data_IF_471227418232
#
_entry.id   IF_471227418232
#
_cell.length_a   1.000
_cell.length_b   1.000
_cell.length_c   1.000
_cell.angle_alpha   90.00
_cell.angle_beta   90.00
_cell.angle_gamma   90.00
#
_symmetry.space_group_name_H-M   'P 1'
#
loop_
_entity.id
_entity.type
_entity.pdbx_description
1 polymer ?
#
# COMPACT_ATOMS: atom_id res chain seq x y z
N UNK A 1 0.85 12.38 13.27
CA UNK A 1 0.10 13.81 13.96
C UNK A 1 0.56 14.10 12.41
N UNK A 2 0.18 15.18 11.80
CA UNK A 2 0.00 16.42 11.01
C UNK A 2 0.51 17.29 11.67
N UNK A 3 2.46 17.64 10.81
CA UNK A 3 3.29 18.46 11.67
C UNK A 3 2.65 20.18 11.33
N UNK A 4 3.28 21.02 12.09
CA UNK A 4 2.68 22.69 11.87
C UNK A 4 1.41 23.07 11.39
N UNK A 5 0.16 22.27 12.43
CA UNK A 5 -1.24 22.72 12.17
C UNK A 5 -1.30 24.04 13.01
N UNK A 6 -2.17 24.67 12.79
CA UNK A 6 -2.63 25.53 14.06
C UNK A 6 -3.12 25.11 14.89
N UNK A 7 -3.15 25.62 16.04
CA UNK A 7 -4.21 25.19 17.14
C UNK A 7 -5.40 25.18 17.08
N UNK A 8 -6.17 25.78 16.64
CA UNK A 8 -7.12 25.58 16.18
C UNK A 8 -7.77 24.47 15.02
N UNK A 9 -6.82 24.18 13.85
CA UNK A 9 -6.87 22.98 13.06
C UNK A 9 -6.79 21.73 13.87
N UNK A 10 -5.71 21.69 14.43
CA UNK A 10 -5.59 20.69 15.74
C UNK A 10 -6.68 20.35 16.69
N UNK A 11 -7.07 21.01 17.06
CA UNK A 11 -8.24 20.78 18.50
C UNK A 11 -9.32 20.12 17.31
N UNK A 12 -9.74 20.97 15.91
CA UNK A 12 -11.20 20.43 15.27
C UNK A 12 -10.68 19.11 14.63
N UNK A 13 -9.51 18.06 14.65
CA UNK A 13 -9.11 17.14 14.15
C UNK A 13 -8.93 16.28 15.54
N UNK A 14 -8.73 16.81 16.20
CA UNK A 14 -8.57 16.03 18.03
C UNK A 14 -9.97 15.63 18.39
N UNK A 15 -11.25 16.31 17.85
CA UNK A 15 -12.28 16.23 18.45
C UNK A 15 -12.87 15.48 17.77
N UNK A 16 -12.23 15.05 16.50
CA UNK A 16 -13.08 13.62 15.50
C UNK A 16 -12.50 12.03 16.23
N UNK A 17 -14.00 11.46 16.95
CA UNK A 17 -14.06 10.49 17.71
C UNK A 17 -13.37 9.46 16.47
N UNK A 18 -11.51 8.64 16.79
CA UNK A 18 -11.17 7.76 16.03
C UNK A 18 -11.72 6.48 15.75
N UNK A 19 -12.22 5.95 14.83
CA UNK A 19 -12.50 4.50 14.61
C UNK A 19 -11.40 3.23 14.62
N UNK A 20 -12.18 2.11 15.43
CA UNK A 20 -10.74 1.04 15.45
C UNK A 20 -11.50 -0.16 14.43
N UNK A 21 -10.44 -0.37 13.77
CA UNK A 21 -11.00 -1.25 12.68
C UNK A 21 -10.09 -3.00 12.77
N UNK A 22 -10.70 -4.06 12.68
CA UNK A 22 -10.45 -5.39 13.16
C UNK A 22 -9.25 -5.35 11.56
N UNK A 23 -8.32 -6.64 12.20
CA UNK A 23 -7.88 -7.17 11.02
C UNK A 23 -9.03 -7.66 9.71
N UNK A 24 -8.83 -6.89 8.26
CA UNK A 24 -10.14 -8.33 7.59
C UNK A 24 -11.29 -7.17 6.73
N UNK A 25 -11.21 -6.12 8.09
CA UNK A 25 -12.16 -5.25 7.59
C UNK A 25 -11.94 -3.98 6.46
N UNK A 26 -13.11 -4.34 5.07
CA UNK A 26 -12.86 -3.16 4.58
C UNK A 26 -13.35 -2.10 5.01
N UNK A 27 -12.17 -1.09 4.57
CA UNK A 27 -12.49 0.38 4.89
C UNK A 27 -13.81 1.38 3.87
N UNK A 28 -13.03 0.59 2.17
CA UNK A 28 -13.94 1.20 0.91
C UNK A 28 -14.23 -0.11 0.25
N UNK A 29 -14.86 -0.67 -0.80
CA UNK A 29 -14.46 -1.06 -1.96
C UNK A 29 -14.71 -0.36 -3.25
N UNK A 30 -13.96 -1.24 -4.77
CA UNK A 30 -14.32 -0.05 -5.68
C UNK A 30 -15.34 -0.06 -5.92
N UNK A 31 -15.41 1.04 -6.37
CA UNK A 31 -17.05 2.22 -6.85
C UNK A 31 -17.65 2.88 -5.57
N UNK A 32 -17.34 2.80 -4.68
CA UNK A 32 -17.94 3.16 -3.56
C UNK A 32 -17.77 4.63 -3.42
N UNK A 33 -18.57 5.89 -2.87
CA UNK A 33 -18.68 6.82 -3.23
C UNK A 33 -17.39 7.75 -1.77
N UNK A 34 -16.61 8.80 -1.89
CA UNK A 34 -15.50 9.24 -1.17
C UNK A 34 -16.49 9.57 0.40
N UNK A 35 -16.51 9.02 1.54
CA UNK A 35 -17.38 9.59 2.59
C UNK A 35 -16.43 11.16 3.59
N UNK A 36 -14.97 10.56 3.33
CA UNK A 36 -14.16 11.40 4.19
C UNK A 36 -13.18 11.37 3.79
N UNK A 37 -12.06 11.92 4.29
CA UNK A 37 -11.01 12.11 4.20
C UNK A 37 -9.68 10.95 5.34
N UNK A 38 -9.30 10.24 5.04
CA UNK A 38 -8.52 9.08 6.05
C UNK A 38 -7.16 9.35 6.31
N UNK A 39 -7.06 8.96 7.45
CA UNK A 39 -5.77 9.22 8.33
C UNK A 39 -5.79 8.08 9.13
N UNK A 40 -4.48 7.40 9.33
CA UNK A 40 -4.36 6.13 9.85
C UNK A 40 -2.96 6.94 11.36
N UNK A 41 -3.73 6.09 12.44
CA UNK A 41 -2.91 6.49 13.91
C UNK A 41 -2.14 5.27 14.06
N UNK A 42 -2.55 4.34 13.76
CA UNK A 42 -2.30 2.77 14.35
C UNK A 42 -2.72 1.87 13.26
N UNK A 43 -1.73 0.50 13.25
CA UNK A 43 -2.13 -0.60 11.84
C UNK A 43 -1.76 0.15 10.79
N UNK A 44 -2.51 -0.97 10.04
CA UNK A 44 -1.83 -1.06 8.34
C UNK A 44 -3.22 -1.24 7.65
N UNK A 45 -3.43 -0.55 6.18
CA UNK A 45 -4.51 -0.78 5.44
C UNK A 45 -3.74 -0.88 3.94
N UNK A 46 -3.91 -2.05 3.71
CA UNK A 46 -3.46 -2.13 2.27
C UNK A 46 -4.68 -2.22 1.03
N UNK A 47 -4.17 -1.31 0.02
CA UNK A 47 -4.94 -0.72 -1.37
C UNK A 47 -4.48 -1.63 -2.27
N UNK A 48 -5.72 -2.48 -2.97
CA UNK A 48 -5.69 -3.14 -3.96
C UNK A 48 -6.50 -2.63 -4.86
N UNK A 49 -5.59 -2.43 -6.32
CA UNK A 49 -6.55 -3.05 -7.73
C UNK A 49 -7.00 -4.23 -8.21
N UNK A 50 -8.43 -4.46 -7.71
CA UNK A 50 -8.92 -5.92 -8.55
C UNK A 50 -9.15 -6.01 -10.30
N UNK A 51 -8.33 -6.47 -10.96
CA UNK A 51 -8.36 -6.36 -12.45
C UNK A 51 -9.60 -7.73 -12.94
N UNK A 52 -10.38 -7.45 -14.25
CA UNK A 52 -11.26 -8.41 -14.60
C UNK A 52 -11.23 -9.48 -14.41
N UNK A 53 -10.34 -10.73 -14.25
CA UNK A 53 -9.97 -11.55 -14.04
C UNK A 53 -9.61 -12.07 -12.70
N UNK A 54 -10.21 -11.27 -11.64
CA UNK A 54 -9.96 -11.36 -10.38
C UNK A 54 -8.47 -11.55 -9.43
N UNK A 55 -7.63 -10.77 -10.99
CA UNK A 55 -6.20 -10.77 -10.38
C UNK A 55 -6.25 -9.51 -8.84
N UNK A 56 -5.32 -9.48 -8.27
CA UNK A 56 -5.34 -7.75 -7.46
C UNK A 56 -3.67 -7.81 -7.76
N UNK A 57 -3.66 -6.63 -7.16
CA UNK A 57 -2.39 -5.96 -7.20
C UNK A 57 -2.44 -5.30 -6.03
N UNK A 58 -1.63 -5.02 -5.49
CA UNK A 58 -1.36 -3.92 -3.70
C UNK A 58 -0.72 -3.19 -4.91
N UNK A 59 -1.41 -1.70 -4.52
CA UNK A 59 -1.20 -0.17 -5.17
C UNK A 59 -0.38 0.09 -4.13
N UNK A 60 -0.98 0.23 -2.95
CA UNK A 60 0.43 0.71 -1.56
C UNK A 60 -0.27 0.51 -0.32
N UNK A 61 0.58 0.29 0.77
CA UNK A 61 -0.04 0.25 1.71
C UNK A 61 -0.05 1.87 2.58
N UNK A 62 -0.80 1.96 3.62
CA UNK A 62 -1.31 3.07 4.34
C UNK A 62 -0.98 2.84 5.73
N UNK A 63 0.17 3.37 6.82
CA UNK A 63 0.53 3.21 7.82
C UNK A 63 0.67 4.71 8.27
N UNK A 64 1.03 4.57 9.98
CA UNK A 64 0.67 5.25 11.09
C UNK A 64 0.98 6.45 10.63
N UNK A 65 0.48 7.56 10.57
CA UNK A 65 0.99 9.37 10.38
C UNK A 65 0.58 9.24 8.59
N UNK A 66 0.35 8.49 8.07
CA UNK A 66 -0.10 8.48 6.71
C UNK A 66 -1.82 8.89 6.42
N UNK A 67 -1.99 9.32 4.93
CA UNK A 67 -3.71 9.45 4.89
C UNK A 67 -3.82 8.34 3.41
N UNK A 68 -5.41 7.72 3.19
CA UNK A 68 -5.22 7.02 1.97
C UNK A 68 -5.80 8.05 0.79
N UNK A 69 -4.76 7.92 0.09
CA UNK A 69 -5.08 8.89 -0.99
C UNK A 69 -6.16 8.54 -2.01
N UNK A 70 -6.76 7.21 -1.89
CA UNK A 70 -8.06 7.23 -2.65
C UNK A 70 -8.95 7.33 -1.76
N UNK A 71 -8.83 8.34 -0.65
CA UNK A 71 -9.75 8.83 -0.26
C UNK A 71 -9.53 10.03 -0.40
N UNK A 72 -8.41 10.66 -0.43
CA UNK A 72 -8.05 12.01 -0.92
C UNK A 72 -8.54 12.21 -2.33
N UNK A 73 -8.58 11.49 -3.47
CA UNK A 73 -8.44 11.59 -4.41
C UNK A 73 -10.50 11.76 -4.91
N UNK A 74 -10.98 10.56 -4.44
CA UNK A 74 -12.38 10.77 -4.54
C UNK A 74 -13.10 11.85 -3.65
N UNK A 75 -12.55 12.68 -2.98
CA UNK A 75 -13.05 14.11 -2.44
C UNK A 75 -12.60 15.16 -3.19
N UNK A 76 -11.11 15.06 -3.72
CA UNK A 76 -10.76 16.75 -5.17
C UNK A 76 -11.35 16.20 -5.73
N UNK A 77 -11.43 14.94 -6.81
CA UNK A 77 -11.86 14.78 -8.09
C UNK A 77 -14.04 14.42 -8.15
N UNK A 78 -14.00 13.84 -6.91
CA UNK A 78 -15.79 13.29 -6.95
C UNK A 78 -15.99 12.12 -7.59
N UNK A 79 -15.17 11.12 -7.95
CA UNK A 79 -14.53 9.92 -8.43
C UNK A 79 -14.72 9.32 -7.70
N UNK A 80 -15.65 8.19 -7.98
CA UNK A 80 -16.04 6.50 -7.06
C UNK A 80 -14.44 5.98 -6.90
N UNK A 81 -13.98 5.66 -6.03
CA UNK A 81 -12.91 4.74 -5.47
C UNK A 81 -12.98 3.66 -6.67
N UNK A 82 -11.14 3.68 -7.55
CA UNK A 82 -10.81 2.79 -8.18
C UNK A 82 -10.07 1.56 -7.58
N UNK A 83 -10.47 0.99 -6.22
CA UNK A 83 -9.69 0.12 -5.63
C UNK A 83 -10.47 -0.25 -4.09
N UNK A 84 -9.76 -1.35 -3.65
CA UNK A 84 -10.04 -1.84 -2.45
C UNK A 84 -9.64 -1.61 -1.66
N UNK A 85 -9.70 -1.18 -0.04
CA UNK A 85 -8.96 -0.87 0.65
C UNK A 85 -9.38 -1.83 2.01
N UNK A 86 -8.21 -2.87 2.23
CA UNK A 86 -8.45 -4.13 3.36
C UNK A 86 -7.53 -3.58 4.66
N UNK A 87 -7.78 -3.73 5.78
CA UNK A 87 -7.10 -3.28 6.62
C UNK A 87 -6.50 -5.07 7.23
N UNK A 88 -4.93 -4.92 7.19
CA UNK A 88 -4.16 -6.29 7.02
C UNK A 88 -3.42 -5.99 8.45
N UNK A 89 -3.21 -4.78 9.19
CA UNK A 89 -3.23 -5.43 10.85
C UNK A 89 -4.12 -4.57 11.58
N UNK A 90 -4.67 -4.71 12.58
CA UNK A 90 -5.65 -3.81 13.09
C UNK A 90 -5.17 -2.78 13.00
N UNK A 91 -6.31 -1.55 12.83
CA UNK A 91 -6.03 0.08 12.24
C UNK A 91 -6.84 0.98 12.97
N UNK A 92 -6.40 1.86 13.16
CA UNK A 92 -6.94 3.12 14.25
C UNK A 92 -6.94 4.18 13.58
N UNK A 93 -8.26 4.65 12.87
CA UNK A 93 -7.99 5.91 11.99
C UNK A 93 -8.60 7.05 12.22
N UNK A 94 -8.82 8.16 11.95
CA UNK A 94 -9.36 9.45 12.07
C UNK A 94 -10.33 9.36 10.42
N UNK A 95 -11.58 9.46 10.25
CA UNK A 95 -12.10 10.32 9.74
C UNK A 95 -12.51 11.12 9.19
N UNK A 96 -11.88 12.38 8.47
CA UNK A 96 -12.24 13.86 8.31
C UNK A 96 -13.68 13.98 7.64
N UNK A 97 -14.58 14.26 8.33
CA UNK A 97 -15.41 14.42 7.04
C UNK A 97 -15.30 15.13 5.66
N UNK A 98 -15.98 15.60 4.80
CA UNK A 98 -15.91 16.23 3.63
C UNK A 98 -15.80 18.05 3.83
N UNK A 99 -16.85 18.43 4.97
CA UNK A 99 -16.92 19.65 5.00
C UNK A 99 -15.53 20.20 5.56
N UNK A 100 -15.15 19.39 6.83
CA UNK A 100 -13.80 19.57 7.75
C UNK A 100 -12.58 20.03 6.60
N UNK A 101 -12.66 17.88 5.41
CA UNK A 101 -11.67 18.79 4.60
C UNK A 101 -11.56 20.34 4.02
N UNK A 102 -12.59 20.01 3.11
CA UNK A 102 -12.92 21.55 2.50
C UNK A 102 -12.24 22.49 2.65
N UNK A 103 -12.62 22.94 4.13
CA UNK A 103 -12.33 23.87 5.22
C UNK A 103 -10.70 24.04 5.54
N UNK A 104 -10.24 22.95 5.85
CA UNK A 104 -9.12 22.57 5.85
C UNK A 104 -7.62 22.88 5.14
N UNK A 105 -8.32 21.87 3.92
CA UNK A 105 -8.05 22.61 2.44
C UNK A 105 -7.64 23.73 1.89
N UNK A 106 -8.81 24.68 2.13
CA UNK A 106 -9.01 26.47 1.78
C UNK A 106 -8.00 27.34 2.78
N UNK A 107 -8.16 26.73 3.98
CA UNK A 107 -7.69 27.46 5.17
C UNK A 107 -6.23 27.19 5.60
N UNK A 108 -6.24 26.49 6.00
CA UNK A 108 -4.52 25.55 6.73
C UNK A 108 -3.88 24.79 5.71
N UNK A 109 -2.42 25.97 5.53
CA UNK A 109 -1.50 25.69 4.81
C UNK A 109 -0.86 24.62 5.06
N UNK A 110 -0.38 23.93 6.60
CA UNK A 110 -0.08 23.16 6.65
C UNK A 110 -0.85 21.43 6.20
N UNK A 111 -1.70 21.96 5.91
CA UNK A 111 -3.35 20.52 6.26
C UNK A 111 -2.86 20.39 4.53
N UNK A 112 -2.93 21.57 3.65
CA UNK A 112 -2.62 21.58 2.56
C UNK A 112 -1.52 21.07 1.94
N UNK A 113 -0.54 21.25 2.40
CA UNK A 113 1.01 21.01 2.40
C UNK A 113 1.15 19.50 2.50
N UNK A 114 0.56 18.68 3.49
CA UNK A 114 0.29 17.25 4.12
C UNK A 114 -0.26 16.43 2.70
N UNK A 115 -1.07 16.82 2.88
CA UNK A 115 -2.06 16.17 1.43
C UNK A 115 -1.13 16.42 0.36
N UNK A 116 -1.01 17.00 -0.42
CA UNK A 116 0.34 17.25 -1.25
C UNK A 116 0.87 16.44 -1.58
N UNK A 117 1.91 16.35 -0.26
CA UNK A 117 3.15 15.55 -0.23
C UNK A 117 2.60 14.13 -0.02
N UNK A 118 1.35 13.76 0.48
CA UNK A 118 1.14 12.35 0.49
C UNK A 118 0.69 11.98 -1.38
N UNK A 119 -0.25 12.82 -2.03
CA UNK A 119 -0.38 12.61 -3.57
C UNK A 119 1.25 12.41 -3.81
N UNK A 120 1.93 13.84 -4.22
CA UNK A 120 3.29 13.19 -4.55
C UNK A 120 4.07 12.23 -4.47
N UNK A 121 4.14 11.34 -3.31
CA UNK A 121 4.56 10.18 -2.87
C UNK A 121 4.03 9.34 -3.43
N UNK A 122 2.84 8.96 -3.67
CA UNK A 122 1.79 7.90 -4.09
C UNK A 122 1.70 8.12 -5.77
N UNK A 123 1.94 9.10 -6.31
CA UNK A 123 2.26 9.48 -7.87
C UNK A 123 3.63 8.57 -8.30
N UNK A 124 4.67 8.96 -7.31
CA UNK A 124 6.45 8.42 -7.84
C UNK A 124 6.01 6.99 -7.29
N UNK A 125 5.21 6.50 -6.37
CA UNK A 125 5.25 4.63 -6.18
C UNK A 125 4.64 4.35 -6.95
N UNK A 126 3.62 4.94 -7.77
CA UNK A 126 2.49 4.12 -8.92
C UNK A 126 3.62 4.51 -10.17
N UNK A 127 4.31 5.41 -10.38
CA UNK A 127 5.39 5.73 -11.27
C UNK A 127 6.44 4.45 -11.52
N UNK A 128 7.38 4.27 -10.32
CA UNK A 128 8.13 2.75 -10.25
C UNK A 128 7.15 1.82 -10.00
N UNK A 129 5.97 1.64 -9.92
CA UNK A 129 5.37 0.40 -10.06
C UNK A 129 4.91 0.23 -11.55
N UNK A 130 4.45 1.51 -12.59
CA UNK A 130 4.48 0.90 -14.13
C UNK A 130 5.77 0.73 -14.28
N UNK A 131 6.68 1.03 -14.11
CA UNK A 131 8.14 0.88 -14.82
C UNK A 131 8.41 -0.54 -14.55
N UNK A 132 8.06 -0.91 -12.96
CA UNK A 132 8.57 -2.27 -12.64
C UNK A 132 7.54 -3.21 -13.73
N UNK A 133 6.20 -2.79 -13.96
CA UNK A 133 5.40 -3.56 -14.21
C UNK A 133 5.97 -3.87 -15.94
N UNK A 134 6.25 -2.69 -16.87
CA UNK A 134 6.55 -2.24 -17.99
C UNK A 134 7.80 -3.26 -18.72
N UNK A 135 8.57 -2.72 -17.74
CA UNK A 135 10.13 -3.06 -18.12
C UNK A 135 10.96 -4.18 -17.41
N UNK A 136 10.52 -4.78 -16.70
CA UNK A 136 11.11 -5.97 -15.70
C UNK A 136 10.52 -7.32 -15.93
N UNK A 137 11.22 -8.35 -16.06
CA UNK A 137 11.20 -9.42 -15.43
C UNK A 137 10.21 -10.44 -14.58
N UNK A 138 9.71 -10.87 -14.66
CA UNK A 138 8.72 -11.26 -13.39
C UNK A 138 9.70 -11.81 -12.26
N UNK A 139 10.65 -12.83 -12.65
CA UNK A 139 12.02 -12.50 -12.06
C UNK A 139 12.38 -11.67 -11.24
N UNK A 140 12.48 -10.87 -11.74
CA UNK A 140 13.32 -9.33 -11.36
C UNK A 140 12.87 -8.53 -10.53
N UNK A 141 11.40 -9.39 -10.79
CA UNK A 141 10.36 -8.20 -9.96
C UNK A 141 10.09 -8.90 -8.51
N UNK A 142 10.66 -10.43 -8.39
CA UNK A 142 10.12 -11.43 -7.67
C UNK A 142 11.15 -11.11 -6.72
N UNK A 143 12.32 -11.26 -7.35
CA UNK A 143 13.93 -11.39 -6.42
C UNK A 143 13.71 -9.71 -5.48
N UNK A 144 13.28 -8.57 -6.15
CA UNK A 144 13.31 -7.32 -5.46
C UNK A 144 11.85 -7.07 -4.31
N UNK A 145 11.02 -7.82 -4.31
CA UNK A 145 9.91 -7.99 -3.67
C UNK A 145 10.09 -8.98 -2.31
N UNK A 146 10.93 -10.03 -2.91
CA UNK A 146 11.64 -10.61 -1.61
C UNK A 146 12.81 -9.86 -0.67
N UNK A 147 13.49 -9.20 -0.94
CA UNK A 147 14.38 -8.87 -0.43
C UNK A 147 13.75 -7.76 0.32
N UNK A 148 12.97 -6.39 0.20
CA UNK A 148 12.03 -5.94 0.48
C UNK A 148 10.95 -6.19 1.76
N UNK A 149 10.48 -7.40 1.40
CA UNK A 149 9.59 -7.87 2.43
C UNK A 149 10.41 -9.13 3.79
N UNK A 150 11.67 -9.27 3.18
CA UNK A 150 12.28 -10.07 3.81
C UNK A 150 12.72 -9.41 5.52
N UNK A 151 12.42 -9.90 6.83
CA UNK A 151 13.03 -9.71 7.76
C UNK A 151 13.64 -10.92 8.47
N UNK A 152 15.20 -10.44 8.58
CA UNK A 152 15.87 -11.47 9.20
C UNK A 152 16.15 -12.80 8.46
N UNK A 153 16.12 -12.18 6.82
CA UNK A 153 16.35 -13.32 5.80
C UNK A 153 15.14 -14.23 5.22
N UNK A 154 13.93 -13.64 6.31
CA UNK A 154 12.99 -14.60 5.77
C UNK A 154 11.64 -13.30 5.49
N UNK A 155 10.63 -14.04 4.50
CA UNK A 155 9.54 -13.37 3.88
C UNK A 155 8.45 -14.53 4.73
N UNK A 156 7.45 -13.97 5.91
CA UNK A 156 6.33 -13.97 6.23
C UNK A 156 4.71 -13.90 5.63
N UNK A 157 5.06 -14.60 4.28
CA UNK A 157 3.66 -13.98 3.07
C UNK A 157 3.43 -15.52 2.51
N UNK A 158 1.82 -15.88 2.21
CA UNK A 158 1.37 -16.52 1.28
C UNK A 158 2.21 -16.05 -0.09
N UNK A 159 1.82 -17.19 -0.88
CA UNK A 159 2.16 -16.94 -2.83
C UNK A 159 1.20 -15.87 -2.91
N UNK A 160 0.36 -15.80 -2.45
CA UNK A 160 -1.02 -14.83 -2.70
C UNK A 160 -0.81 -13.42 -2.33
N UNK A 161 -0.21 -13.73 -1.29
CA UNK A 161 0.62 -11.58 -0.83
C UNK A 161 1.35 -11.18 -1.76
N UNK A 162 2.54 -12.52 -1.76
CA UNK A 162 3.81 -12.14 -2.63
C UNK A 162 3.01 -11.78 -3.97
N UNK A 163 1.97 -12.53 -4.87
CA UNK A 163 1.56 -12.36 -6.34
C UNK A 163 1.20 -10.81 -5.74
N UNK A 164 0.22 -10.81 -5.25
CA UNK A 164 -0.18 -9.04 -4.96
C UNK A 164 0.99 -7.86 -5.07
N UNK A 165 2.09 -8.23 -4.40
CA UNK A 165 3.17 -7.47 -4.24
C UNK A 165 4.09 -7.73 -5.98
N UNK A 166 3.98 -8.49 -6.48
CA UNK A 166 4.91 -8.15 -7.79
C UNK A 166 4.23 -8.23 -8.40
N UNK A 167 2.57 -8.08 -8.71
CA UNK A 167 1.66 -7.32 -9.55
C UNK A 167 1.82 -8.86 -10.85
N UNK A 168 1.87 -10.18 -10.53
CA UNK A 168 1.42 -10.91 -11.10
C UNK A 168 0.34 -12.18 -10.69
N UNK A 169 -0.11 -13.18 -11.02
CA UNK A 169 -1.10 -14.30 -10.57
C UNK A 169 -0.33 -15.20 -9.78
N UNK A 170 -0.85 -15.59 -8.89
CA UNK A 170 -0.08 -16.42 -7.89
C UNK A 170 0.55 -18.44 -8.50
N UNK A 171 -0.39 -18.45 -9.30
CA UNK A 171 0.08 -19.78 -10.14
C UNK A 171 1.73 -19.17 -10.82
N UNK A 172 1.89 -18.32 -11.60
CA UNK A 172 3.06 -17.81 -12.15
C UNK A 172 4.45 -17.72 -10.73
N UNK A 173 4.00 -16.83 -9.83
CA UNK A 173 4.52 -16.49 -8.66
C UNK A 173 5.43 -18.15 -7.96
N UNK A 174 3.91 -18.99 -7.67
CA UNK A 174 4.62 -20.47 -7.60
C UNK A 174 5.22 -21.10 -8.43
N UNK A 175 5.03 -21.23 -9.48
CA UNK A 175 6.70 -21.40 -10.51
C UNK A 175 7.63 -20.81 -10.52
N UNK A 176 7.90 -19.35 -10.33
CA UNK A 176 8.82 -18.68 -10.27
C UNK A 176 9.31 -19.10 -8.85
N UNK A 177 8.96 -19.03 -8.07
CA UNK A 177 9.64 -19.73 -6.50
C UNK A 177 10.30 -20.62 -6.78
N UNK A 178 9.78 -22.01 -7.15
CA UNK A 178 10.08 -22.98 -7.44
C UNK A 178 11.49 -23.38 -8.21
N UNK A 179 11.79 -21.98 -9.32
CA UNK A 179 12.51 -22.00 -10.23
C UNK A 179 13.86 -21.49 -8.91
N UNK A 180 13.79 -20.72 -8.42
CA UNK A 180 14.64 -19.59 -7.53
C UNK A 180 15.36 -20.85 -6.43
N UNK A 181 14.29 -21.40 -5.92
CA UNK A 181 14.68 -22.88 -5.17
C UNK A 181 15.05 -23.55 -5.79
N UNK A 182 15.12 -24.11 -7.01
CA UNK A 182 16.26 -24.61 -7.23
C UNK A 182 17.58 -24.38 -7.81
N UNK A 183 17.38 -23.13 -8.10
CA UNK A 183 18.82 -22.49 -8.15
C UNK A 183 19.52 -21.75 -6.90
N UNK A 184 18.89 -22.52 -5.76
CA UNK A 184 19.68 -22.33 -4.42
C UNK A 184 19.34 -20.48 -3.77
N UNK A 185 18.33 -19.85 -4.88
CA UNK A 185 18.58 -19.10 -4.01
C UNK A 185 17.71 -18.48 -3.12
N UNK A 186 16.31 -18.98 -2.77
CA UNK A 186 15.33 -19.17 -1.96
C UNK A 186 15.07 -20.80 -1.77
N UNK A 187 14.68 -20.87 0.04
CA UNK A 187 13.57 -22.03 0.60
C UNK A 187 12.54 -21.85 0.63
N UNK A 188 11.34 -22.61 0.32
CA UNK A 188 10.32 -22.51 0.50
C UNK A 188 9.65 -23.06 1.26
N UNK A 189 8.59 -22.97 2.49
CA UNK A 189 8.12 -23.58 3.26
C UNK A 189 6.43 -22.85 2.92
N UNK A 190 5.42 -23.61 4.06
CA UNK A 190 4.41 -23.15 3.82
C UNK A 190 3.92 -21.84 4.58
N UNK A 191 4.03 -20.55 3.64
CA UNK A 191 3.82 -19.55 4.08
C UNK A 191 4.82 -18.50 4.37
N UNK A 192 6.08 -18.83 4.41
CA UNK A 192 7.62 -18.35 4.79
C UNK A 192 8.37 -18.32 3.26
N UNK A 193 9.01 -17.91 3.31
CA UNK A 193 9.96 -18.10 1.97
C UNK A 193 11.20 -17.00 3.08
N UNK A 194 12.48 -18.27 2.63
CA UNK A 194 13.39 -18.03 3.48
C UNK A 194 14.91 -17.29 2.19
N UNK A 195 15.50 -16.35 2.53
CA UNK A 195 16.65 -16.25 1.69
C UNK A 195 18.19 -16.67 2.08
N UNK A 196 17.78 -17.84 1.03
CA UNK A 196 19.29 -18.73 0.93
C UNK A 196 20.27 -17.94 0.15
N UNK A 197 20.50 -17.27 -0.96
CA UNK A 197 21.49 -16.51 -1.18
C UNK A 197 21.52 -14.76 -1.49
N UNK A 198 20.95 -14.21 -0.62
CA UNK A 198 20.73 -12.44 -0.67
C UNK A 198 21.74 -11.78 -1.87
N UNK A 199 23.19 -12.45 -1.68
CA UNK A 199 23.52 -11.42 -3.35
C UNK A 199 22.93 -12.20 -4.66
N UNK A 200 22.84 -13.49 -4.64
CA UNK A 200 22.43 -13.56 -5.74
C UNK A 200 21.35 -13.17 -6.56
N UNK A 201 19.81 -13.30 -5.05
CA UNK A 201 18.96 -12.21 -5.50
C UNK A 201 18.89 -10.90 -5.85
N UNK A 202 20.05 -10.07 -5.23
CA UNK A 202 20.14 -8.60 -5.34
C UNK A 202 20.74 -8.65 -6.75
N UNK A 203 21.45 -9.60 -7.40
CA UNK A 203 22.07 -9.46 -8.78
C UNK A 203 20.95 -10.07 -9.57
N UNK A 204 19.71 -10.66 -9.25
CA UNK A 204 18.59 -10.96 -9.86
C UNK A 204 17.61 -9.69 -9.92
N UNK A 205 17.83 -8.94 -8.88
CA UNK A 205 16.90 -7.79 -8.44
C UNK A 205 17.49 -6.46 -9.90
N UNK A 206 18.88 -6.70 -9.47
CA UNK A 206 19.64 -5.56 -10.36
C UNK A 206 19.47 -5.24 -12.12
N UNK A 207 18.98 -6.63 -12.55
CA UNK A 207 18.85 -6.80 -13.67
C UNK A 207 17.00 -6.25 -14.12
N UNK A 208 16.49 -5.39 -13.04
CA UNK A 208 15.50 -4.23 -13.27
C UNK A 208 16.02 -2.97 -14.12
N UNK A 209 16.99 -3.18 -14.00
CA UNK A 209 17.57 -1.24 -15.01
C UNK A 209 18.39 -1.97 -16.19
#
# INVERSE_FOLDING_TARGET
MIPDLSPEAAERLAALAPLDLPKGRALFYAGDAAQGFVLVQSGRIDVFLTGPNGREILLYAVEPGESCVQTTLGLLAGEPYSGDAIVTDPARVTLVPRGLFDLLMAEEPAFRRFVMQALGRRMTDVTRLLERVAFCKIEARLAATLLDLAQDGCVHATQAEIAAHVGSAREVISRRLDALARQGLVTTDRGIVRLSDTPGLRQLAAALL
#
